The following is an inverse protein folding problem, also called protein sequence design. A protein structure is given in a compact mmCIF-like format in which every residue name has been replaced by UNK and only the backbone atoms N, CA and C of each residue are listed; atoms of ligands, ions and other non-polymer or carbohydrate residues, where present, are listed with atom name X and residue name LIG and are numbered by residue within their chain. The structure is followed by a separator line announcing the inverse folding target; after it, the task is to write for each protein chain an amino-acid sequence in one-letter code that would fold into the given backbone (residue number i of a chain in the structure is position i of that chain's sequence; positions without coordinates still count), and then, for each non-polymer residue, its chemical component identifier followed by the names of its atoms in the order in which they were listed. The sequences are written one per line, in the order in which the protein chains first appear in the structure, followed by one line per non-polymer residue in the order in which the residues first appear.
data_IF_374891376569
#
_entry.id   IF_374891376569
#
_cell.length_a   1.000
_cell.length_b   1.000
_cell.length_c   1.000
_cell.angle_alpha   90.00
_cell.angle_beta   90.00
_cell.angle_gamma   90.00
#
_symmetry.space_group_name_H-M   'P 1'
#
loop_
_entity.id
_entity.type
_entity.pdbx_description
1 polymer ?
#
# COMPACT_ATOMS: atom_id res chain seq x y z
N UNK A 1 38.49 7.73 3.02
CA UNK A 1 38.18 8.42 1.60
C UNK A 1 37.74 7.13 0.17
N UNK A 2 38.12 6.13 0.50
CA UNK A 2 37.65 4.69 -0.77
C UNK A 2 35.95 4.60 -0.24
N UNK A 3 35.82 4.40 1.24
CA UNK A 3 34.42 3.70 1.03
C UNK A 3 33.23 5.39 0.98
N UNK A 4 33.89 6.42 0.67
CA UNK A 4 32.59 7.60 0.81
C UNK A 4 32.88 7.51 -0.78
N UNK A 5 33.55 7.33 -1.68
CA UNK A 5 33.30 7.20 -3.30
C UNK A 5 32.60 6.02 -3.83
N UNK A 6 32.42 4.87 -2.62
CA UNK A 6 31.70 3.31 -2.96
C UNK A 6 30.31 4.06 -2.66
N UNK A 7 29.60 4.70 -2.01
CA UNK A 7 28.70 5.48 -1.20
C UNK A 7 27.89 6.11 -2.11
N UNK A 8 29.03 7.15 -2.55
CA UNK A 8 28.20 8.17 -4.08
C UNK A 8 27.95 7.03 -5.59
N UNK A 9 29.08 5.75 -5.38
CA UNK A 9 28.65 5.25 -7.20
C UNK A 9 27.40 4.51 -6.76
N UNK A 10 26.96 3.90 -5.25
CA UNK A 10 25.85 3.33 -4.96
C UNK A 10 24.67 4.41 -5.26
N UNK A 11 25.01 5.60 -5.09
CA UNK A 11 23.57 6.50 -5.27
C UNK A 11 23.63 7.28 -6.71
N UNK A 12 24.55 7.14 -7.26
CA UNK A 12 24.77 7.85 -8.93
C UNK A 12 24.16 6.36 -9.73
N UNK A 13 23.76 5.42 -9.16
CA UNK A 13 23.39 4.17 -10.20
C UNK A 13 21.33 4.21 -10.27
N UNK A 14 21.36 5.17 -9.17
CA UNK A 14 19.94 4.66 -8.71
C UNK A 14 19.23 5.72 -9.69
N UNK A 15 19.26 6.25 -10.97
CA UNK A 15 19.00 7.19 -11.46
C UNK A 15 17.85 6.83 -12.33
N UNK A 16 17.12 5.65 -12.28
CA UNK A 16 16.04 5.06 -13.23
C UNK A 16 15.19 4.77 -12.58
N UNK A 17 14.53 4.79 -11.54
CA UNK A 17 13.66 4.17 -10.57
C UNK A 17 12.65 5.03 -9.63
N UNK A 18 11.42 5.19 -9.85
CA UNK A 18 10.67 6.37 -8.89
C UNK A 18 11.07 5.85 -7.26
N UNK A 19 11.33 6.04 -6.54
CA UNK A 19 11.82 6.14 -5.36
C UNK A 19 11.16 7.38 -4.81
N UNK A 20 10.20 7.23 -3.73
CA UNK A 20 9.57 8.20 -2.75
C UNK A 20 9.93 7.91 -1.73
N UNK A 21 10.07 9.37 -0.77
CA UNK A 21 9.95 9.00 0.29
C UNK A 21 8.35 10.05 1.24
N UNK A 22 7.59 9.62 1.84
CA UNK A 22 6.88 10.33 2.72
C UNK A 22 5.77 10.43 3.75
N UNK A 23 5.98 11.99 4.49
CA UNK A 23 5.39 12.09 5.72
C UNK A 23 4.24 12.36 5.34
N UNK A 24 3.69 11.37 6.28
CA UNK A 24 2.12 11.92 6.74
C UNK A 24 1.84 12.57 7.92
N UNK A 25 1.02 12.95 8.15
CA UNK A 25 0.28 13.75 9.07
C UNK A 25 -1.37 13.08 9.44
N UNK A 26 -1.17 12.23 10.18
CA UNK A 26 -2.82 11.36 10.00
C UNK A 26 -3.57 11.79 11.20
N UNK A 27 -4.84 12.29 10.60
CA UNK A 27 -5.58 13.25 11.47
C UNK A 27 -6.86 12.75 11.79
N UNK A 28 -7.12 11.29 11.87
CA UNK A 28 -8.20 10.72 12.27
C UNK A 28 -8.87 11.22 13.65
N UNK A 29 -7.96 11.04 14.76
CA UNK A 29 -8.91 11.34 16.15
C UNK A 29 -9.36 12.73 15.28
N UNK A 30 -8.81 14.04 14.86
CA UNK A 30 -9.38 14.95 14.45
C UNK A 30 -10.55 14.99 13.57
N UNK A 31 -10.68 14.14 12.77
CA UNK A 31 -12.06 13.21 11.66
C UNK A 31 -13.24 12.64 12.66
N UNK A 32 -12.81 11.88 13.97
CA UNK A 32 -12.96 11.13 14.12
C UNK A 32 -13.03 10.68 16.04
N UNK A 33 -12.98 11.91 16.67
CA UNK A 33 -12.02 11.64 17.71
C UNK A 33 -12.89 10.50 19.23
N UNK A 34 -14.00 9.37 18.66
CA UNK A 34 -14.60 8.80 19.23
C UNK A 34 -14.14 7.46 19.21
N UNK A 35 -13.50 7.47 18.17
CA UNK A 35 -13.18 6.10 17.49
C UNK A 35 -11.34 5.83 17.32
N UNK A 36 -10.55 7.13 17.89
CA UNK A 36 -9.23 6.95 17.51
C UNK A 36 -8.89 8.14 18.45
N UNK A 37 -7.90 7.76 19.21
CA UNK A 37 -7.28 8.30 20.58
C UNK A 37 -6.24 9.19 20.27
N UNK A 38 -5.90 9.56 19.31
CA UNK A 38 -4.79 10.57 18.60
C UNK A 38 -4.19 10.38 17.27
N UNK A 39 -4.32 11.57 16.59
CA UNK A 39 -3.30 11.78 15.55
C UNK A 39 -1.87 11.09 15.71
N UNK A 40 -1.46 10.71 14.77
CA UNK A 40 0.09 10.37 14.15
C UNK A 40 0.91 10.55 13.13
N UNK A 41 1.97 10.99 12.96
CA UNK A 41 2.90 10.88 12.04
C UNK A 41 2.79 9.10 11.50
N UNK A 42 3.30 9.26 9.79
CA UNK A 42 3.35 7.86 9.45
C UNK A 42 4.45 7.71 8.25
N UNK A 43 5.54 7.51 8.63
CA UNK A 43 6.74 7.67 7.54
C UNK A 43 6.27 5.98 6.39
N UNK A 44 6.30 6.59 5.42
CA UNK A 44 6.16 5.91 3.95
C UNK A 44 7.60 5.75 3.33
N UNK A 45 7.50 4.68 2.42
CA UNK A 45 8.32 4.19 1.40
C UNK A 45 7.83 3.72 0.36
N UNK A 46 8.20 4.28 -1.07
CA UNK A 46 7.38 3.32 -2.01
C UNK A 46 8.59 3.35 -2.79
N UNK A 47 8.99 2.27 -3.58
CA UNK A 47 10.08 2.00 -4.23
C UNK A 47 8.84 1.28 -5.68
N UNK A 48 8.74 1.93 -6.96
CA UNK A 48 8.30 1.81 -8.19
C UNK A 48 9.02 1.45 -9.31
N UNK A 49 9.32 0.30 -9.93
CA UNK A 49 10.00 0.03 -11.10
C UNK A 49 8.82 -0.06 -12.10
N UNK A 50 8.60 0.68 -12.94
CA UNK A 50 8.03 0.33 -14.58
C UNK A 50 8.30 -0.78 -15.14
N UNK A 51 7.52 -1.13 -16.29
CA UNK A 51 8.06 -2.83 -17.34
C UNK A 51 9.14 -2.02 -17.68
N UNK A 52 9.93 -3.42 -17.66
CA UNK A 52 11.31 -3.69 -18.84
C UNK A 52 10.86 -4.06 -20.34
N UNK A 53 11.23 -3.23 -20.86
CA UNK A 53 11.32 -4.17 -22.46
C UNK A 53 11.77 -4.85 -22.76
N UNK A 54 12.53 -5.30 -22.38
CA UNK A 54 13.91 -6.61 -22.32
C UNK A 54 13.53 -7.16 -22.91
N UNK A 55 14.34 -8.15 -23.66
CA UNK A 55 14.21 -9.15 -24.64
C UNK A 55 14.02 -10.82 -24.12
N UNK A 56 13.92 -10.76 -23.03
CA UNK A 56 13.87 -12.13 -22.35
C UNK A 56 12.78 -12.68 -22.62
N UNK A 57 12.76 -14.34 -22.64
CA UNK A 57 11.44 -14.65 -22.35
C UNK A 57 10.19 -14.67 -21.76
N UNK A 58 11.04 -14.46 -20.41
CA UNK A 58 10.11 -13.83 -19.30
C UNK A 58 10.63 -12.27 -19.28
N UNK A 59 9.31 -11.50 -19.13
CA UNK A 59 9.54 -9.79 -19.35
C UNK A 59 8.75 -9.78 -18.14
N UNK A 60 9.73 -9.37 -17.22
CA UNK A 60 9.56 -8.32 -16.12
C UNK A 60 8.32 -7.31 -16.30
N UNK A 61 7.33 -7.53 -15.21
CA UNK A 61 6.35 -5.98 -15.40
C UNK A 61 6.70 -5.54 -14.39
N UNK A 62 5.66 -4.66 -13.96
CA UNK A 62 6.38 -3.40 -12.75
C UNK A 62 6.16 -4.39 -11.22
N UNK A 63 6.94 -3.78 -10.67
CA UNK A 63 7.51 -3.85 -9.76
C UNK A 63 7.17 -2.91 -8.48
N UNK A 64 6.66 -3.29 -7.49
CA UNK A 64 6.11 -2.59 -6.22
C UNK A 64 6.73 -2.75 -5.00
N UNK A 65 7.62 -2.12 -4.39
CA UNK A 65 7.27 -2.52 -2.66
C UNK A 65 7.06 -1.10 -2.06
N UNK A 66 6.35 -1.58 -1.06
CA UNK A 66 5.56 -0.47 -0.11
C UNK A 66 6.26 -0.47 1.63
N UNK A 67 6.82 0.53 2.24
CA UNK A 67 6.78 0.25 3.71
C UNK A 67 6.19 1.33 4.16
N UNK A 68 5.39 1.05 5.14
CA UNK A 68 5.11 2.08 5.75
C UNK A 68 5.16 1.59 8.00
N UNK A 69 5.30 2.79 8.03
CA UNK A 69 5.82 2.64 9.65
C UNK A 69 4.85 4.37 10.69
N UNK A 70 3.98 3.47 10.99
CA UNK A 70 3.08 4.01 11.96
C UNK A 70 3.56 4.81 12.95
N UNK A 71 3.76 5.73 13.78
CA UNK A 71 4.21 6.52 15.10
C UNK A 71 3.74 6.59 16.02
N UNK A 72 2.29 5.18 16.26
CA UNK A 72 1.62 5.65 16.95
C UNK A 72 1.51 4.54 18.50
N UNK A 73 2.97 4.31 18.28
CA UNK A 73 3.21 3.60 19.55
C UNK A 73 3.08 4.62 20.99
N UNK A 74 3.64 4.09 22.03
CA UNK A 74 3.99 4.69 23.28
C UNK A 74 4.95 5.92 23.14
N UNK A 75 5.33 7.00 23.15
CA UNK A 75 6.33 8.04 22.96
C UNK A 75 6.58 8.57 21.76
N UNK A 76 5.73 8.11 20.84
CA UNK A 76 5.86 8.27 19.46
C UNK A 76 6.58 7.37 18.82
N UNK A 77 6.94 6.28 19.45
CA UNK A 77 8.20 5.02 18.79
C UNK A 77 6.73 4.14 17.61
N UNK A 78 7.66 3.49 16.60
CA UNK A 78 6.70 3.00 15.42
C UNK A 78 5.63 2.06 16.18
N UNK A 79 4.28 2.06 16.12
CA UNK A 79 3.21 1.39 17.07
C UNK A 79 3.35 0.74 15.55
N UNK A 80 3.24 0.34 14.38
CA UNK A 80 2.63 -0.41 13.26
C UNK A 80 3.51 -0.22 12.01
N UNK A 81 4.39 -1.48 11.79
CA UNK A 81 5.42 -1.40 10.25
C UNK A 81 4.35 -2.13 9.31
N UNK A 82 4.08 -2.11 8.10
CA UNK A 82 3.19 -3.12 7.27
C UNK A 82 4.23 -2.89 6.13
N UNK A 83 4.56 -3.57 5.05
CA UNK A 83 4.93 -4.06 3.92
C UNK A 83 4.38 -4.88 3.08
N UNK A 84 4.75 -3.99 1.71
CA UNK A 84 4.09 -5.12 0.49
C UNK A 84 4.92 -5.33 -0.26
N UNK A 85 5.20 -6.23 -1.12
CA UNK A 85 5.82 -6.39 -2.53
C UNK A 85 4.95 -7.28 -3.64
N UNK A 86 4.87 -6.50 -4.59
CA UNK A 86 4.45 -7.21 -5.73
C UNK A 86 5.06 -6.69 -6.85
N UNK A 87 4.90 -7.94 -7.80
CA UNK A 87 5.57 -8.52 -8.76
C UNK A 87 4.81 -8.59 -9.93
N UNK A 88 4.67 -7.99 -11.41
CA UNK A 88 4.13 -8.65 -12.56
C UNK A 88 5.03 -9.24 -13.21
N UNK A 89 4.37 -10.47 -14.12
CA UNK A 89 5.48 -11.15 -14.82
C UNK A 89 4.69 -11.02 -16.56
N UNK A 90 5.37 -11.54 -17.37
CA UNK A 90 4.39 -11.92 -18.74
C UNK A 90 5.88 -12.37 -19.51
N UNK A 91 4.58 -13.55 -20.17
CA UNK A 91 5.79 -14.60 -20.81
C UNK A 91 4.94 -14.71 -22.62
N UNK A 92 3.73 -13.95 -22.41
CA UNK A 92 3.26 -14.03 -23.65
C UNK A 92 2.60 -12.83 -24.40
N UNK A 93 2.05 -12.70 -25.14
CA UNK A 93 1.83 -11.87 -26.39
C UNK A 93 0.80 -10.73 -25.95
N UNK A 94 -0.21 -11.66 -24.76
CA UNK A 94 -1.67 -10.26 -24.47
C UNK A 94 -0.77 -9.16 -23.29
N UNK A 95 -1.10 -8.24 -23.28
CA UNK A 95 -1.06 -7.19 -22.04
C UNK A 95 -2.06 -7.59 -20.55
N UNK A 96 -2.30 -8.88 -20.72
CA UNK A 96 -2.62 -9.22 -19.03
C UNK A 96 -1.44 -9.65 -18.39
N UNK A 97 -0.63 -9.88 -17.62
CA UNK A 97 0.78 -9.86 -16.52
C UNK A 97 -0.05 -11.17 -15.97
N UNK A 98 0.73 -11.87 -15.38
CA UNK A 98 0.38 -12.80 -13.80
C UNK A 98 0.73 -11.77 -12.70
N UNK A 99 0.50 -11.39 -12.02
CA UNK A 99 0.42 -11.04 -10.64
C UNK A 99 0.61 -11.84 -9.48
N UNK A 100 1.63 -11.50 -8.85
CA UNK A 100 2.23 -12.00 -7.46
C UNK A 100 2.78 -10.56 -6.16
N UNK A 101 2.15 -10.86 -5.25
CA UNK A 101 1.66 -9.99 -4.42
C UNK A 101 2.13 -10.79 -2.75
N UNK A 102 3.20 -10.10 -1.71
CA UNK A 102 2.64 -10.62 -0.65
C UNK A 102 2.65 -9.06 0.26
N UNK A 103 2.03 -9.25 1.80
CA UNK A 103 1.37 -8.05 2.17
C UNK A 103 1.89 -8.74 3.62
N UNK A 104 2.43 -8.11 4.76
CA UNK A 104 1.86 -8.09 5.96
C UNK A 104 2.80 -7.32 7.34
N UNK A 105 2.80 -7.37 8.32
CA UNK A 105 3.57 -6.98 9.65
C UNK A 105 3.48 -6.98 10.81
N UNK A 106 3.69 -6.14 11.10
CA UNK A 106 3.66 -6.16 12.76
C UNK A 106 2.99 -4.88 13.42
N UNK A 107 2.42 -5.11 14.74
CA UNK A 107 2.26 -3.83 15.11
C UNK A 107 2.27 -3.94 16.85
N UNK A 108 2.38 -3.09 17.52
CA UNK A 108 2.06 -3.34 18.87
C UNK A 108 0.95 -2.36 19.96
N UNK A 109 0.29 -2.77 20.53
CA UNK A 109 -1.05 -1.89 20.94
C UNK A 109 0.11 -0.83 22.48
N UNK A 110 -0.80 0.29 22.53
CA UNK A 110 -0.80 1.45 22.98
C UNK A 110 -2.20 1.54 24.03
N UNK A 111 -2.33 1.47 25.48
CA UNK A 111 -0.51 1.65 26.00
C UNK A 111 0.30 -0.16 26.58
N UNK A 112 -0.78 -0.60 26.17
CA UNK A 112 -0.43 -2.34 27.13
C UNK A 112 0.94 -2.98 26.51
N UNK A 113 1.39 -2.28 25.24
CA UNK A 113 2.44 -3.10 24.17
C UNK A 113 2.42 -4.56 24.35
N UNK A 114 1.64 -4.98 24.14
CA UNK A 114 1.10 -6.04 23.11
C UNK A 114 1.73 -6.07 21.67
N UNK A 115 2.01 -6.90 21.16
CA UNK A 115 2.82 -7.21 19.64
C UNK A 115 1.41 -8.24 18.81
N UNK A 116 1.52 -7.73 17.66
CA UNK A 116 0.18 -8.38 17.13
C UNK A 116 1.01 -8.55 15.37
N UNK A 117 0.65 -9.36 14.99
CA UNK A 117 0.45 -9.67 13.23
C UNK A 117 -0.58 -8.62 12.75
N UNK A 118 0.17 -8.07 11.36
CA UNK A 118 -0.91 -7.89 10.61
C UNK A 118 -0.40 -8.70 9.70
N UNK A 119 -1.72 -9.83 9.22
CA UNK A 119 -1.61 -11.10 8.91
C UNK A 119 -0.98 -11.13 7.51
N UNK A 120 -0.13 -12.52 7.36
CA UNK A 120 0.43 -12.50 6.13
C UNK A 120 -0.39 -12.48 5.02
N UNK A 121 -0.68 -12.16 3.62
CA UNK A 121 -1.20 -12.40 2.88
C UNK A 121 -0.69 -12.64 1.70
N UNK A 122 -0.62 -13.52 0.62
CA UNK A 122 0.11 -13.98 -0.09
C UNK A 122 -0.77 -13.96 -1.53
N UNK A 123 -0.70 -13.09 -2.78
CA UNK A 123 -1.55 -13.15 -3.48
C UNK A 123 -0.91 -13.57 -4.86
N UNK A 124 -1.65 -14.08 -6.10
CA UNK A 124 -1.60 -15.03 -7.23
C UNK A 124 -2.61 -14.31 -8.05
N UNK A 125 -2.90 -13.66 -9.14
CA UNK A 125 -3.87 -13.45 -10.01
C UNK A 125 -2.95 -12.88 -11.83
N UNK A 126 -4.19 -11.97 -11.94
CA UNK A 126 -3.95 -11.27 -13.33
C UNK A 126 -3.79 -9.91 -13.18
N UNK A 127 -3.18 -9.20 -13.79
CA UNK A 127 -3.00 -7.64 -13.22
C UNK A 127 -3.23 -7.16 -15.34
N UNK A 128 -4.06 -6.42 -15.23
CA UNK A 128 -4.10 -5.57 -16.89
C UNK A 128 -3.73 -4.02 -16.70
N UNK A 129 -2.57 -3.70 -17.28
CA UNK A 129 -2.20 -2.24 -17.37
C UNK A 129 -3.07 -1.56 -18.57
N UNK A 130 -3.36 -0.43 -18.43
CA UNK A 130 -3.90 0.58 -19.55
C UNK A 130 -3.61 2.00 -18.94
N UNK A 131 -3.55 2.52 -20.31
CA UNK A 131 -3.74 4.34 -20.54
C UNK A 131 -4.81 4.44 -20.81
N UNK A 132 -5.30 5.54 -19.80
CA UNK A 132 -6.63 6.87 -20.81
C UNK A 132 -6.65 7.86 -20.73
N UNK A 133 -6.67 8.55 -21.49
CA UNK A 133 -6.79 10.24 -21.12
C UNK A 133 -5.45 10.69 -20.51
N UNK A 134 -4.24 10.03 -20.71
CA UNK A 134 -3.12 10.76 -20.43
C UNK A 134 -2.80 10.33 -18.82
N UNK A 135 -3.68 9.28 -17.95
CA UNK A 135 -4.09 8.83 -16.86
C UNK A 135 -3.51 6.80 -17.24
N UNK A 136 -2.47 6.35 -16.41
CA UNK A 136 -1.65 5.51 -16.12
C UNK A 136 -2.83 4.30 -15.32
N UNK A 137 -3.64 3.30 -15.88
CA UNK A 137 -4.37 2.63 -14.90
C UNK A 137 -3.58 1.30 -14.81
N UNK A 138 -3.93 0.41 -14.00
CA UNK A 138 -4.00 -0.96 -13.53
C UNK A 138 -4.90 -1.87 -12.94
N UNK A 139 -5.72 -2.82 -13.12
CA UNK A 139 -6.69 -3.65 -13.03
C UNK A 139 -6.19 -4.78 -12.34
N UNK A 140 -6.55 -5.59 -11.30
CA UNK A 140 -5.73 -6.27 -10.90
C UNK A 140 -6.66 -7.85 -9.86
N UNK A 141 -6.94 -8.76 -10.52
CA UNK A 141 -7.51 -9.47 -10.35
C UNK A 141 -6.99 -10.80 -9.51
N UNK A 142 -6.90 -11.19 -8.12
CA UNK A 142 -6.15 -12.09 -7.40
C UNK A 142 -7.15 -13.00 -6.68
N UNK A 143 -6.25 -14.32 -6.92
CA UNK A 143 -6.74 -15.64 -5.43
C UNK A 143 -5.65 -14.75 -4.61
N UNK A 144 -6.28 -14.36 -3.36
CA UNK A 144 -5.87 -14.40 -1.86
C UNK A 144 -5.96 -15.06 -0.99
N UNK A 145 -4.62 -15.38 -0.26
CA UNK A 145 -4.64 -16.74 0.59
C UNK A 145 -3.86 -15.99 1.56
N UNK A 146 -5.05 -16.17 3.10
CA UNK A 146 -4.19 -15.40 3.87
C UNK A 146 -4.19 -17.01 5.11
N UNK A 147 -2.99 -17.56 5.44
CA UNK A 147 -2.70 -18.75 6.23
C UNK A 147 -2.74 -18.16 7.78
N UNK A 148 -3.37 -18.41 8.37
CA UNK A 148 -3.77 -17.96 10.19
C UNK A 148 -4.29 -19.56 10.45
N UNK A 149 -4.88 -19.38 11.49
CA UNK A 149 -5.35 -20.79 12.50
C UNK A 149 -6.28 -21.11 11.60
N UNK A 150 -7.60 -20.48 10.88
CA UNK A 150 -8.32 -21.06 9.66
C UNK A 150 -7.91 -20.44 8.41
N UNK A 151 -7.44 -20.75 7.25
CA UNK A 151 -6.51 -20.30 6.71
C UNK A 151 -8.13 -19.60 5.19
N UNK A 152 -8.04 -18.34 4.90
CA UNK A 152 -8.98 -17.61 3.97
C UNK A 152 -8.60 -17.75 3.01
N UNK A 153 -9.38 -18.09 1.90
CA UNK A 153 -9.22 -17.70 0.43
C UNK A 153 -9.92 -17.42 -0.26
N UNK A 154 -9.82 -16.29 -0.96
CA UNK A 154 -10.64 -15.27 -1.63
C UNK A 154 -10.62 -14.70 -3.03
N UNK A 155 -11.36 -14.38 -3.31
CA UNK A 155 -10.70 -12.88 -4.35
C UNK A 155 -10.61 -12.13 -4.03
N UNK A 156 -9.28 -10.98 -4.47
CA UNK A 156 -9.35 -9.58 -4.22
C UNK A 156 -9.51 -9.14 -5.60
N UNK A 157 -10.27 -7.76 -5.89
CA UNK A 157 -9.34 -6.88 -6.49
C UNK A 157 -8.77 -6.05 -6.45
N UNK A 158 -7.93 -5.11 -7.00
CA UNK A 158 -7.35 -3.90 -6.73
C UNK A 158 -7.07 -2.99 -8.17
N UNK A 159 -7.18 -1.84 -7.79
CA UNK A 159 -7.12 -1.07 -9.13
C UNK A 159 -6.48 0.13 -8.75
N UNK A 160 -5.43 0.12 -9.69
CA UNK A 160 -4.44 0.91 -9.37
C UNK A 160 -4.26 2.44 -10.19
N UNK A 161 -4.43 3.79 -9.90
CA UNK A 161 -4.63 4.67 -10.83
C UNK A 161 -3.21 5.56 -10.54
N UNK A 162 -2.99 6.41 -11.79
CA UNK A 162 -2.30 7.87 -11.40
C UNK A 162 -2.60 8.74 -12.84
N UNK A 163 -2.55 9.98 -12.44
CA UNK A 163 -2.34 10.83 -13.49
C UNK A 163 -2.06 12.14 -13.07
N UNK A 164 -1.21 12.29 -14.23
CA UNK A 164 -0.43 13.84 -13.68
C UNK A 164 -1.21 15.00 -14.95
N UNK A 165 -1.36 16.41 -14.23
CA UNK A 165 -1.98 17.65 -15.13
C UNK A 165 -1.19 18.73 -14.81
N UNK A 166 -0.73 19.40 -15.89
CA UNK A 166 0.17 20.88 -15.85
C UNK A 166 1.33 20.21 -15.95
N UNK A 167 1.99 19.08 -16.25
CA UNK A 167 3.21 18.90 -16.71
C UNK A 167 3.82 18.32 -15.45
N UNK A 168 3.34 17.36 -14.76
CA UNK A 168 3.44 16.42 -13.30
C UNK A 168 3.38 17.51 -12.15
N UNK A 169 3.03 18.84 -12.46
CA UNK A 169 3.11 19.90 -11.14
C UNK A 169 1.66 19.12 -9.87
N UNK A 170 0.22 18.79 -11.01
CA UNK A 170 -0.65 18.44 -9.80
C UNK A 170 -0.24 16.91 -10.57
N UNK A 171 -0.19 15.85 -9.29
CA UNK A 171 -0.57 14.67 -9.47
C UNK A 171 -2.01 13.95 -8.78
N UNK A 172 -2.54 12.80 -9.24
CA UNK A 172 -3.24 12.34 -8.27
C UNK A 172 -3.04 10.65 -8.75
N UNK A 173 -3.12 9.86 -7.58
CA UNK A 173 -2.68 8.58 -7.14
C UNK A 173 -3.52 7.83 -6.29
N UNK A 174 -3.00 6.35 -6.39
CA UNK A 174 -3.79 5.82 -5.21
C UNK A 174 -4.23 4.36 -5.33
N UNK A 175 -4.96 3.46 -5.32
CA UNK A 175 -5.47 2.18 -5.20
C UNK A 175 -6.39 1.89 -4.44
N UNK A 176 -7.59 1.55 -4.52
CA UNK A 176 -8.68 0.82 -4.61
C UNK A 176 -8.91 -0.53 -3.80
N UNK A 177 -8.82 -1.47 -3.37
CA UNK A 177 -9.00 -2.76 -2.90
C UNK A 177 -10.82 -2.90 -2.72
N UNK A 178 -11.08 -4.78 -2.72
CA UNK A 178 -12.43 -5.27 -2.83
C UNK A 178 -12.07 -6.54 -2.72
N UNK A 179 -12.26 -6.99 -1.15
CA UNK A 179 -12.28 -8.32 -0.85
C UNK A 179 -13.32 -8.83 -0.08
N UNK A 180 -13.04 -10.38 0.24
CA UNK A 180 -14.06 -10.69 1.38
C UNK A 180 -12.85 -11.84 2.23
N UNK A 181 -13.35 -12.01 3.59
CA UNK A 181 -12.43 -13.03 4.47
C UNK A 181 -13.64 -13.77 4.74
N UNK A 182 -13.42 -15.01 5.27
CA UNK A 182 -13.77 -15.73 6.17
C UNK A 182 -14.27 -15.03 8.18
N UNK A 183 -15.43 -14.70 8.28
CA UNK A 183 -15.35 -14.76 9.84
C UNK A 183 -14.96 -14.75 10.94
N UNK A 184 -14.96 -16.33 10.31
CA UNK A 184 -14.16 -17.49 11.24
C UNK A 184 -12.92 -17.74 11.19
N UNK A 185 -11.77 -16.52 12.14
CA UNK A 185 -10.79 -16.84 11.86
C UNK A 185 -9.94 -18.01 12.64
N UNK A 186 -10.64 -18.53 13.07
CA UNK A 186 -10.20 -20.09 14.26
C UNK A 186 -9.07 -19.63 15.40
N UNK A 187 -9.62 -18.82 16.16
CA UNK A 187 -9.65 -18.25 17.44
C UNK A 187 -10.76 -18.28 18.40
N UNK A 188 -10.93 -18.14 19.76
CA UNK A 188 -11.65 -18.23 20.17
C UNK A 188 -13.12 -17.31 20.33
N UNK A 189 -12.68 -16.31 19.58
CA UNK A 189 -13.53 -15.21 19.60
C UNK A 189 -14.10 -15.14 18.01
N UNK A 190 -14.10 -16.09 17.05
CA UNK A 190 -14.21 -15.97 16.41
C UNK A 190 -15.29 -17.28 15.70
N UNK A 191 -14.85 -18.55 16.57
CA UNK A 191 -14.75 -19.61 16.19
C UNK A 191 -16.46 -19.90 15.89
N UNK A 192 -17.27 -19.17 16.23
CA UNK A 192 -18.71 -19.50 16.43
C UNK A 192 -19.50 -18.91 15.01
N UNK A 193 -18.36 -17.71 14.99
CA UNK A 193 -18.95 -17.37 13.36
C UNK A 193 -19.22 -17.96 12.07
N UNK A 194 -19.94 -17.25 11.11
CA UNK A 194 -20.68 -18.25 9.94
C UNK A 194 -20.45 -17.44 8.93
N UNK A 195 -20.06 -17.40 7.57
CA UNK A 195 -20.10 -16.76 6.21
C UNK A 195 -18.93 -15.78 6.00
N UNK A 196 -18.77 -14.94 5.49
CA UNK A 196 -17.84 -14.09 5.09
C UNK A 196 -18.26 -12.58 5.19
N UNK A 197 -17.26 -11.61 5.88
CA UNK A 197 -17.07 -10.06 5.52
C UNK A 197 -16.70 -9.63 4.02
N UNK A 198 -17.37 -8.72 3.83
CA UNK A 198 -16.75 -8.40 2.42
C UNK A 198 -15.71 -6.70 3.18
N UNK A 199 -14.65 -6.34 2.88
CA UNK A 199 -13.80 -5.38 3.02
C UNK A 199 -13.84 -4.20 1.99
N UNK A 200 -13.71 -3.11 2.08
CA UNK A 200 -12.91 -1.77 1.33
C UNK A 200 -12.39 -1.61 1.78
N UNK A 201 -10.99 -0.96 0.70
CA UNK A 201 -9.86 -0.26 1.33
C UNK A 201 -9.74 0.88 0.42
N UNK A 202 -9.26 1.99 0.50
CA UNK A 202 -8.76 3.07 -0.92
C UNK A 202 -7.77 3.96 0.09
N UNK A 203 -7.07 4.11 -0.84
CA UNK A 203 -5.59 5.71 -0.45
C UNK A 203 -5.84 6.32 -1.16
N UNK A 204 -6.50 7.02 -2.27
CA UNK A 204 -6.38 8.39 -2.99
C UNK A 204 -5.24 9.41 -2.35
N UNK A 205 -4.47 9.95 -3.45
CA UNK A 205 -3.44 10.66 -2.90
C UNK A 205 -3.43 11.78 -4.11
N UNK A 206 -3.49 13.23 -3.25
CA UNK A 206 -3.01 14.35 -4.33
C UNK A 206 -2.19 15.20 -4.18
N UNK A 207 -0.72 15.40 -4.88
CA UNK A 207 0.28 16.04 -4.80
C UNK A 207 0.33 16.98 -5.39
N UNK A 208 0.77 18.53 -5.04
CA UNK A 208 1.13 19.31 -5.79
C UNK A 208 3.26 19.62 -5.72
N UNK A 209 3.56 19.57 -6.20
CA UNK A 209 4.74 19.62 -6.72
C UNK A 209 5.51 21.56 -6.27
N UNK A 210 6.12 21.34 -5.47
CA UNK A 210 6.55 22.68 -5.09
C UNK A 210 8.30 22.94 -5.95
N UNK A 211 8.87 21.85 -5.60
CA UNK A 211 10.08 22.31 -6.33
C UNK A 211 11.01 20.86 -6.70
N UNK A 212 11.93 20.24 -7.42
CA UNK A 212 12.98 19.21 -7.74
C UNK A 212 11.87 18.47 -7.53
N UNK A 213 12.43 17.63 -7.06
CA UNK A 213 11.67 16.33 -6.28
C UNK A 213 10.52 16.37 -5.00
N UNK A 214 10.24 17.44 -4.46
CA UNK A 214 9.35 17.91 -2.96
C UNK A 214 8.23 18.17 -3.55
N UNK A 215 7.22 17.57 -2.53
CA UNK A 215 5.52 18.05 -3.23
C UNK A 215 4.99 17.93 -1.62
N UNK A 216 4.16 18.65 -1.83
CA UNK A 216 3.13 18.38 -0.77
C UNK A 216 1.97 18.61 -0.99
N UNK A 217 0.90 17.52 -0.01
CA UNK A 217 -0.41 17.00 -0.73
C UNK A 217 -0.94 16.31 0.74
N UNK A 218 -2.21 15.18 0.20
CA UNK A 218 -2.77 14.41 1.08
C UNK A 218 -2.80 13.07 0.88
N UNK A 219 -2.90 12.33 1.57
CA UNK A 219 -3.76 10.91 1.23
C UNK A 219 -5.26 10.86 2.29
N UNK A 220 -6.00 10.18 1.67
CA UNK A 220 -7.47 10.27 1.93
C UNK A 220 -7.00 8.43 2.65
N UNK A 221 -6.92 7.69 3.48
CA UNK A 221 -7.08 6.58 3.87
C UNK A 221 -9.16 6.30 4.19
N UNK A 222 -9.49 5.81 3.26
CA UNK A 222 -10.53 5.08 3.51
C UNK A 222 -10.60 3.67 3.85
N UNK A 223 -11.97 3.11 4.78
CA UNK A 223 -11.91 1.75 5.41
C UNK A 223 -13.20 1.18 5.49
N UNK A 224 -13.87 -0.04 4.78
CA UNK A 224 -14.87 -0.27 5.52
C UNK A 224 -14.50 -1.53 6.26
N UNK A 225 -14.97 -2.36 6.85
CA UNK A 225 -14.52 -3.34 7.86
C UNK A 225 -13.42 -3.75 8.36
N UNK A 226 -12.22 -2.89 7.91
CA UNK A 226 -11.04 -3.15 8.47
C UNK A 226 -10.47 -2.83 10.01
N UNK A 227 -10.63 -2.00 10.33
CA UNK A 227 -10.87 -1.76 12.21
C UNK A 227 -12.06 -1.85 12.44
N UNK A 228 -13.49 -2.35 12.32
CA UNK A 228 -14.34 -2.68 13.25
C UNK A 228 -14.94 -3.54 12.09
N UNK A 229 -16.44 -4.38 13.17
CA UNK A 229 -16.85 -5.49 12.06
C UNK A 229 -18.02 -4.57 11.83
N UNK A 230 -18.46 -3.29 12.34
CA UNK A 230 -19.83 -2.08 12.09
C UNK A 230 -20.16 -1.84 10.63
N UNK A 231 -21.01 -2.23 9.84
CA UNK A 231 -20.95 -1.12 8.96
C UNK A 231 -21.23 -0.08 8.70
N UNK A 232 -19.60 0.65 9.20
CA UNK A 232 -19.40 1.47 8.76
C UNK A 232 -18.04 2.21 8.34
N UNK A 233 -18.31 3.08 7.25
CA UNK A 233 -17.56 3.26 6.51
C UNK A 233 -17.05 5.01 7.00
N UNK A 234 -15.50 4.29 7.31
CA UNK A 234 -14.04 5.07 7.86
C UNK A 234 -13.51 5.90 6.81
N UNK A 235 -13.30 6.91 7.11
CA UNK A 235 -12.36 7.98 6.21
C UNK A 235 -11.37 8.88 6.70
N UNK A 236 -10.37 8.88 6.96
CA UNK A 236 -9.26 9.48 7.78
C UNK A 236 -8.27 10.16 6.30
N UNK A 237 -8.50 11.44 6.69
CA UNK A 237 -7.44 12.44 6.08
C UNK A 237 -5.99 12.43 6.50
N UNK A 238 -4.76 12.88 5.58
CA UNK A 238 -3.49 12.53 6.14
C UNK A 238 -3.27 14.33 5.35
N UNK A 239 -2.38 14.80 5.93
CA UNK A 239 -1.33 16.22 5.31
C UNK A 239 -0.50 15.14 5.47
N UNK A 240 0.65 15.46 4.08
CA UNK A 240 1.66 15.13 3.43
C UNK A 240 2.59 16.01 2.83
N UNK A 241 4.08 15.36 3.17
CA UNK A 241 4.74 15.85 2.19
C UNK A 241 6.11 14.44 1.46
N UNK A 242 6.13 14.66 0.30
CA UNK A 242 6.42 13.77 -0.28
C UNK A 242 8.20 14.08 -1.11
N UNK A 243 8.95 12.94 -0.87
CA UNK A 243 10.13 12.97 -1.90
C UNK A 243 10.38 12.16 -2.93
N UNK A 244 10.61 12.63 -4.41
CA UNK A 244 10.64 11.68 -5.15
C UNK A 244 12.42 11.74 -5.39
N UNK A 245 12.94 10.49 -5.02
CA UNK A 245 14.48 10.80 -5.19
C UNK A 245 15.34 10.32 -6.75
#
# INVERSE_FOLDING_TARGET
MKYILLWALMFCSLRSFSQNIQLHYDLRHTADPAGNSKNYPTLYFEYFKSQDSGRSFIKPGAFLFKMQADLLGAANNIGKMYIQVAQTLRFWKPRVFLHLSYSGGLGVTDPKQYSYYILNTYEAGAAYPFEWKGGYYTSVLDYKYVPYARPTSDFLYTFYFYRGFYNYRFEISGDFSLWTENKNHGDTVTENLTGKHFFFYAEPQIWYRVAGGFSIGTKINMYYHIYTSENIFQIYPAAAIRWKL
#
